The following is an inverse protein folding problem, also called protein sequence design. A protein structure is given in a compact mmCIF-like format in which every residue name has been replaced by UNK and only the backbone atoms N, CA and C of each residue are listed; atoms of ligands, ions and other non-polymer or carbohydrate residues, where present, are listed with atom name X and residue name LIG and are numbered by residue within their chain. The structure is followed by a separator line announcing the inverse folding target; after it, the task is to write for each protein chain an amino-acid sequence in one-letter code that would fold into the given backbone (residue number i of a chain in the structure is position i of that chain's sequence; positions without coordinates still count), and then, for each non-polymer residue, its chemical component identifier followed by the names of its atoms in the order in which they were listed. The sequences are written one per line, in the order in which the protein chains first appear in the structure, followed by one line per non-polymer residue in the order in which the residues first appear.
data_IF_309110077666
#
_entry.id   IF_309110077666
#
_cell.length_a   1.000
_cell.length_b   1.000
_cell.length_c   1.000
_cell.angle_alpha   90.00
_cell.angle_beta   90.00
_cell.angle_gamma   90.00
#
_symmetry.space_group_name_H-M   'P 1'
#
loop_
_entity.id
_entity.type
_entity.pdbx_description
1 polymer ?
#
# COMPACT_ATOMS: atom_id res chain seq x y z
N UNK A 1 -11.66 26.96 -47.71
CA UNK A 1 -10.31 26.68 -47.03
C UNK A 1 -10.80 26.13 -45.66
N UNK A 2 -10.53 24.78 -45.52
CA UNK A 2 -10.92 23.79 -44.32
C UNK A 2 -9.65 24.24 -43.30
N UNK A 3 -9.81 24.56 -42.06
CA UNK A 3 -9.18 24.47 -40.82
C UNK A 3 -8.21 23.53 -40.65
N UNK A 4 -6.95 23.05 -40.29
CA UNK A 4 -6.39 22.48 -39.94
C UNK A 4 -6.97 21.64 -38.29
N UNK A 5 -7.22 21.02 -37.95
CA UNK A 5 -6.83 20.20 -37.03
C UNK A 5 -5.91 20.73 -36.14
N UNK A 6 -6.20 21.13 -34.69
CA UNK A 6 -5.23 21.64 -33.81
C UNK A 6 -4.60 20.26 -33.60
N UNK A 7 -3.20 20.27 -32.60
CA UNK A 7 -2.07 19.05 -32.82
C UNK A 7 -2.97 18.30 -31.69
N UNK A 8 -3.07 17.06 -31.80
CA UNK A 8 -3.22 15.92 -31.19
C UNK A 8 -2.09 15.97 -29.70
N UNK A 9 -2.78 15.78 -28.69
CA UNK A 9 -2.39 15.82 -27.38
C UNK A 9 -2.17 14.48 -26.32
N UNK A 10 -1.90 13.53 -27.34
CA UNK A 10 -1.86 12.20 -27.49
C UNK A 10 0.33 12.02 -27.94
N UNK A 11 1.01 12.98 -28.39
CA UNK A 11 2.05 12.85 -28.13
C UNK A 11 2.75 13.41 -27.45
N UNK A 12 2.49 14.34 -26.19
CA UNK A 12 2.79 14.89 -25.20
C UNK A 12 3.11 13.57 -23.87
N UNK A 13 2.72 12.43 -23.83
CA UNK A 13 3.03 11.44 -23.50
C UNK A 13 3.66 10.83 -23.51
N UNK A 14 4.47 10.58 -24.67
CA UNK A 14 5.53 9.79 -25.61
C UNK A 14 6.83 10.20 -25.10
N UNK A 15 7.05 11.04 -23.95
CA UNK A 15 8.04 11.36 -23.64
C UNK A 15 8.77 10.01 -22.58
N UNK A 16 7.98 8.97 -22.44
CA UNK A 16 8.64 7.54 -22.20
C UNK A 16 9.06 6.74 -23.10
N UNK A 17 8.93 6.97 -24.17
CA UNK A 17 10.02 6.14 -25.28
C UNK A 17 11.21 6.28 -25.80
N UNK A 18 11.37 7.68 -24.81
CA UNK A 18 13.46 8.16 -24.71
C UNK A 18 14.05 7.43 -23.40
N UNK A 19 13.46 6.40 -23.00
CA UNK A 19 14.43 6.13 -21.62
C UNK A 19 14.43 4.24 -21.43
N UNK A 20 14.78 3.81 -22.34
CA UNK A 20 14.93 2.51 -22.22
C UNK A 20 16.50 1.55 -21.26
N UNK A 21 16.31 2.50 -20.10
CA UNK A 21 17.37 1.98 -18.69
C UNK A 21 17.12 2.79 -17.60
N UNK A 22 16.97 4.24 -17.71
CA UNK A 22 17.60 5.29 -16.78
C UNK A 22 15.54 5.40 -16.42
N UNK A 23 14.95 5.23 -17.24
CA UNK A 23 13.55 5.28 -17.25
C UNK A 23 13.02 4.60 -16.22
N UNK A 24 12.68 3.19 -16.18
CA UNK A 24 12.31 2.54 -14.66
C UNK A 24 12.91 3.74 -13.35
N UNK A 25 14.31 3.27 -13.28
CA UNK A 25 14.67 3.82 -12.37
C UNK A 25 14.05 5.09 -11.47
N UNK A 26 14.40 6.14 -12.74
CA UNK A 26 13.71 7.67 -12.29
C UNK A 26 12.02 7.29 -11.94
N UNK A 27 11.45 6.91 -12.50
CA UNK A 27 9.97 6.86 -12.51
C UNK A 27 9.94 6.09 -11.12
N UNK A 28 10.93 5.15 -10.90
CA UNK A 28 10.66 4.46 -9.54
C UNK A 28 10.92 5.45 -7.88
N UNK A 29 11.90 6.34 -8.60
CA UNK A 29 11.96 7.26 -7.32
C UNK A 29 11.59 8.58 -7.76
N UNK A 30 10.63 8.87 -8.86
CA UNK A 30 9.69 9.72 -8.66
C UNK A 30 8.28 9.52 -7.96
N UNK A 31 7.64 8.01 -8.45
CA UNK A 31 6.66 7.75 -7.60
C UNK A 31 6.88 7.61 -5.99
N UNK A 32 8.46 6.83 -5.69
CA UNK A 32 8.79 6.79 -4.24
C UNK A 32 8.50 8.88 -3.13
N UNK A 33 9.33 9.50 -4.34
CA UNK A 33 9.55 10.95 -3.58
C UNK A 33 7.43 11.70 -3.56
N UNK A 34 7.14 10.90 -4.33
CA UNK A 34 5.20 11.28 -4.69
C UNK A 34 5.03 11.08 -3.36
N UNK A 35 5.03 9.75 -2.98
CA UNK A 35 3.92 9.15 -2.13
C UNK A 35 4.52 9.64 -0.43
N UNK A 36 5.77 9.32 -0.36
CA UNK A 36 6.68 9.97 0.59
C UNK A 36 6.18 11.33 1.21
N UNK A 37 6.46 12.31 -0.14
CA UNK A 37 5.86 13.71 -0.30
C UNK A 37 4.75 13.77 0.84
N UNK A 38 3.70 13.10 0.06
CA UNK A 38 2.17 13.03 -0.05
C UNK A 38 1.92 12.64 1.99
N UNK A 39 2.36 11.87 2.44
CA UNK A 39 2.61 10.94 3.70
C UNK A 39 2.81 12.01 5.19
N UNK A 40 4.13 12.36 4.44
CA UNK A 40 4.92 13.36 5.63
C UNK A 40 4.15 14.81 5.51
N UNK A 41 3.63 15.43 4.48
CA UNK A 41 2.97 16.49 4.21
C UNK A 41 1.64 16.64 5.26
N UNK A 42 0.60 15.41 5.16
CA UNK A 42 -0.24 15.44 6.12
C UNK A 42 0.28 14.64 7.41
N UNK A 43 1.78 13.81 8.01
CA UNK A 43 1.92 14.14 9.16
C UNK A 43 1.97 15.59 9.70
N UNK A 44 2.72 15.80 9.25
CA UNK A 44 3.53 17.48 9.22
C UNK A 44 2.20 18.36 9.65
N UNK A 45 1.33 18.37 8.76
CA UNK A 45 0.17 19.30 8.79
C UNK A 45 -0.67 18.60 10.27
N UNK A 46 -0.61 17.48 10.82
CA UNK A 46 -1.39 17.02 12.02
C UNK A 46 -0.90 17.39 13.03
N UNK A 47 0.44 17.78 13.32
CA UNK A 47 1.31 18.30 14.27
C UNK A 47 0.98 19.83 14.15
N UNK A 48 0.98 20.51 12.65
CA UNK A 48 0.97 22.24 12.50
C UNK A 48 -0.50 22.46 13.27
N UNK A 49 -1.78 21.54 12.57
CA UNK A 49 -2.87 22.56 12.81
C UNK A 49 -3.65 22.26 14.07
N UNK A 50 -2.81 20.40 14.97
CA UNK A 50 -3.45 20.59 16.16
C UNK A 50 -2.83 21.57 17.37
N UNK A 51 -1.16 21.42 17.04
CA UNK A 51 -0.37 22.67 17.52
C UNK A 51 -1.23 23.98 17.84
N UNK A 52 -1.56 24.20 16.65
CA UNK A 52 -2.17 25.82 16.46
C UNK A 52 -3.69 25.65 17.38
N UNK A 53 -4.22 24.65 17.11
CA UNK A 53 -5.82 24.23 17.94
C UNK A 53 -5.47 24.47 19.55
N UNK A 54 -4.21 24.27 20.23
CA UNK A 54 -3.72 24.21 20.96
C UNK A 54 -2.92 25.26 21.43
N UNK A 55 -3.00 26.16 20.48
CA UNK A 55 -2.66 27.77 20.69
C UNK A 55 -0.89 27.58 20.73
N UNK A 56 -0.42 26.50 20.50
CA UNK A 56 0.86 26.61 20.26
C UNK A 56 1.15 26.98 18.98
N UNK A 57 2.08 28.22 19.15
CA UNK A 57 2.86 28.65 17.59
C UNK A 57 3.36 28.42 16.89
N UNK A 58 3.65 27.89 15.27
CA UNK A 58 3.84 27.11 14.59
C UNK A 58 5.85 28.40 13.81
N UNK A 59 6.36 28.01 13.55
CA UNK A 59 6.97 29.39 13.59
C UNK A 59 7.57 29.06 11.80
N UNK A 60 7.43 27.66 11.58
CA UNK A 60 8.24 27.18 9.76
C UNK A 60 7.48 25.42 9.87
N UNK A 61 6.89 25.54 8.90
CA UNK A 61 6.18 24.30 8.19
C UNK A 61 7.19 24.35 6.98
N UNK A 62 7.91 22.89 6.80
CA UNK A 62 8.54 22.65 5.59
C UNK A 62 8.21 21.23 5.58
N UNK A 63 8.06 21.15 3.70
CA UNK A 63 8.29 20.02 3.16
C UNK A 63 9.90 19.86 2.77
N UNK A 64 10.18 18.75 2.80
CA UNK A 64 11.61 18.58 2.78
C UNK A 64 12.84 19.52 3.85
N UNK A 65 13.79 18.60 3.46
CA UNK A 65 15.52 19.70 3.80
C UNK A 65 16.47 20.08 3.09
N UNK A 66 17.42 20.63 3.68
CA UNK A 66 18.27 21.62 3.08
C UNK A 66 17.74 22.71 2.67
N UNK A 67 18.71 23.45 1.55
CA UNK A 67 18.35 24.94 1.09
C UNK A 67 16.83 24.62 0.28
N UNK A 68 16.06 26.32 0.57
CA UNK A 68 14.81 26.83 0.57
C UNK A 68 14.80 27.00 -0.50
N UNK A 69 13.73 26.11 -1.79
CA UNK A 69 13.62 26.70 -3.03
C UNK A 69 12.17 27.66 -3.09
N UNK A 70 11.09 27.02 -2.13
CA UNK A 70 10.33 28.57 -2.37
C UNK A 70 9.54 28.41 -0.75
N UNK A 71 9.59 30.20 -0.44
CA UNK A 71 8.84 30.21 0.81
C UNK A 71 7.71 30.78 0.85
N UNK A 72 6.62 31.18 1.66
CA UNK A 72 5.98 32.14 2.02
C UNK A 72 5.10 32.31 3.48
N UNK A 73 5.24 33.14 3.81
CA UNK A 73 4.48 33.54 5.40
C UNK A 73 2.91 33.67 5.13
N UNK A 74 2.39 32.72 5.83
CA UNK A 74 0.93 32.83 5.84
C UNK A 74 0.55 33.83 6.60
N UNK A 75 -0.96 34.33 6.98
CA UNK A 75 -1.32 35.53 7.72
C UNK A 75 -1.49 35.22 8.85
N UNK A 76 -1.16 33.98 9.73
CA UNK A 76 -1.02 33.76 11.54
C UNK A 76 0.95 33.42 11.41
N UNK A 77 1.70 33.96 10.93
CA UNK A 77 3.10 34.18 10.61
C UNK A 77 4.06 32.77 10.84
N UNK A 78 3.55 31.62 10.23
CA UNK A 78 4.34 30.68 9.62
C UNK A 78 5.05 30.99 8.48
N UNK A 79 6.04 30.43 8.42
CA UNK A 79 6.84 30.37 7.26
C UNK A 79 6.43 28.58 6.67
N UNK A 80 5.35 28.82 5.41
CA UNK A 80 5.54 27.65 4.85
C UNK A 80 6.46 27.48 3.65
N UNK A 81 7.26 26.45 3.65
CA UNK A 81 8.35 26.45 2.96
C UNK A 81 8.49 25.14 2.02
N UNK A 82 9.06 24.85 0.78
CA UNK A 82 9.47 23.68 0.10
C UNK A 82 11.03 23.54 -0.15
N UNK A 83 11.82 22.46 0.15
CA UNK A 83 12.99 22.03 0.57
C UNK A 83 13.51 21.94 -0.43
N UNK A 84 14.89 21.80 -0.84
CA UNK A 84 15.41 20.82 -2.24
C UNK A 84 15.25 19.39 -1.92
N UNK A 85 15.27 18.87 -0.84
CA UNK A 85 15.16 17.07 -0.27
C UNK A 85 14.17 16.92 -0.22
N UNK A 86 13.46 15.88 -0.97
CA UNK A 86 12.36 16.06 -0.29
C UNK A 86 11.72 14.50 0.27
N UNK A 87 12.77 14.45 0.94
CA UNK A 87 12.87 12.68 1.91
C UNK A 87 12.16 13.00 3.12
N UNK A 88 11.24 14.08 3.54
CA UNK A 88 10.51 13.96 5.06
C UNK A 88 9.95 15.42 5.18
N UNK A 89 10.09 16.00 5.94
CA UNK A 89 9.51 17.27 6.31
C UNK A 89 9.52 17.73 7.85
N UNK A 90 8.86 18.75 8.26
CA UNK A 90 8.83 19.56 10.02
C UNK A 90 8.01 20.86 10.22
N UNK A 91 7.70 20.53 11.27
CA UNK A 91 7.27 21.88 11.54
C UNK A 91 8.01 21.93 13.28
N UNK A 92 8.73 23.66 12.79
CA UNK A 92 9.21 24.05 14.57
C UNK A 92 8.13 24.80 14.63
N UNK A 93 8.09 24.66 16.03
CA UNK A 93 7.54 25.26 16.80
C UNK A 93 8.02 26.62 17.57
N UNK A 94 7.63 27.46 17.81
CA UNK A 94 8.24 28.69 18.81
C UNK A 94 8.93 28.26 20.09
N UNK A 95 10.51 28.87 20.11
CA UNK A 95 11.01 28.83 20.83
C UNK A 95 12.11 26.98 20.78
N UNK A 96 11.70 26.14 19.86
CA UNK A 96 12.38 25.20 19.51
C UNK A 96 13.95 25.08 18.83
N UNK A 97 14.64 24.59 19.46
CA UNK A 97 16.19 25.36 18.84
C UNK A 97 16.08 24.73 17.71
N UNK A 98 15.55 23.79 17.18
CA UNK A 98 16.21 22.65 15.98
C UNK A 98 14.60 22.27 15.31
N UNK A 99 14.81 21.73 14.12
CA UNK A 99 13.51 20.96 13.41
C UNK A 99 13.08 19.99 14.08
N UNK A 100 14.12 19.30 14.97
CA UNK A 100 13.50 18.14 16.01
C UNK A 100 12.83 18.62 17.44
N UNK A 101 12.67 19.39 17.47
CA UNK A 101 12.04 20.01 18.65
C UNK A 101 12.73 19.86 20.03
N UNK A 102 13.85 19.82 19.82
CA UNK A 102 15.08 19.16 20.89
C UNK A 102 15.85 20.63 20.74
N UNK A 103 15.80 21.26 22.46
CA UNK A 103 16.32 21.89 23.31
C UNK A 103 15.61 23.46 23.09
N UNK A 104 15.60 24.26 23.58
CA UNK A 104 15.17 25.94 23.51
C UNK A 104 15.98 26.65 23.05
N UNK A 105 16.08 27.64 22.51
CA UNK A 105 16.44 28.72 21.95
C UNK A 105 16.36 29.94 23.17
N UNK A 106 16.31 29.54 24.13
CA UNK A 106 17.29 30.67 25.23
C UNK A 106 16.34 31.81 25.53
N UNK A 107 15.81 32.60 24.99
CA UNK A 107 15.36 33.44 24.75
C UNK A 107 13.74 34.22 24.11
N UNK A 108 12.73 33.57 24.58
CA UNK A 108 11.39 33.61 24.24
C UNK A 108 11.01 33.80 26.11
N UNK A 109 10.14 35.35 25.13
CA UNK A 109 9.80 36.43 25.94
C UNK A 109 8.36 35.54 26.84
N UNK A 110 8.53 35.95 28.41
CA UNK A 110 7.75 35.49 29.54
C UNK A 110 5.92 35.18 29.18
N UNK A 111 5.45 36.77 28.57
CA UNK A 111 4.27 36.63 27.47
C UNK A 111 3.98 35.50 26.83
N UNK A 112 4.77 35.13 25.91
CA UNK A 112 5.14 34.35 24.69
C UNK A 112 5.26 32.79 24.92
N UNK A 113 5.67 32.26 26.32
CA UNK A 113 5.74 30.84 26.64
C UNK A 113 4.63 30.46 26.64
N UNK A 114 3.41 30.43 26.83
CA UNK A 114 2.29 29.61 26.75
C UNK A 114 2.05 29.16 25.27
N UNK A 115 2.58 29.67 24.60
CA UNK A 115 2.28 29.91 22.86
C UNK A 115 4.02 28.82 22.34
N UNK A 116 4.85 27.94 23.57
CA UNK A 116 5.91 27.67 22.93
C UNK A 116 5.51 25.76 22.94
N UNK A 117 6.17 24.85 22.80
CA UNK A 117 6.06 23.57 23.47
C UNK A 117 6.27 23.29 24.42
N UNK A 118 7.51 23.82 25.08
CA UNK A 118 7.93 23.78 26.49
C UNK A 118 6.90 24.63 27.15
N UNK A 119 6.25 25.68 26.86
CA UNK A 119 5.07 26.62 28.21
C UNK A 119 3.82 25.96 27.50
N UNK A 120 3.48 25.09 26.82
CA UNK A 120 2.00 24.97 26.99
C UNK A 120 1.54 23.72 27.76
N UNK A 121 0.33 23.98 28.19
CA UNK A 121 0.21 22.27 29.14
C UNK A 121 0.45 21.00 28.75
N UNK A 122 0.59 20.10 29.49
CA UNK A 122 0.77 18.51 29.18
C UNK A 122 -0.31 17.92 28.28
N UNK A 123 -1.19 18.44 28.10
CA UNK A 123 -2.26 17.70 27.25
C UNK A 123 -2.37 18.37 25.86
N UNK A 124 -1.65 19.59 25.98
CA UNK A 124 -2.22 20.33 24.83
C UNK A 124 -0.47 19.42 23.69
N UNK A 125 0.71 19.62 24.42
CA UNK A 125 2.13 18.79 23.90
C UNK A 125 1.96 17.84 23.56
N UNK A 126 0.75 16.88 23.86
CA UNK A 126 0.96 15.48 24.04
C UNK A 126 -0.37 14.99 22.48
N UNK A 127 -1.52 16.12 22.89
CA UNK A 127 -2.64 16.51 21.66
C UNK A 127 -1.57 16.62 20.53
N UNK A 128 -0.99 17.95 20.31
CA UNK A 128 0.13 17.92 19.22
C UNK A 128 1.00 16.69 18.88
N UNK A 129 2.11 15.89 19.63
CA UNK A 129 2.37 15.26 19.24
C UNK A 129 1.99 14.12 18.72
N UNK A 130 0.95 13.72 18.90
CA UNK A 130 -0.07 12.77 18.58
C UNK A 130 -1.01 12.74 17.34
N UNK A 131 -1.45 13.81 16.90
CA UNK A 131 -1.52 14.61 15.58
C UNK A 131 -0.68 13.78 14.43
N UNK A 132 0.61 13.64 14.67
CA UNK A 132 1.00 13.67 13.08
C UNK A 132 0.77 12.15 12.99
N UNK A 133 0.52 11.20 13.68
CA UNK A 133 0.25 9.16 13.24
C UNK A 133 -0.95 9.27 13.08
N UNK A 134 -2.19 10.07 13.95
CA UNK A 134 -3.13 10.43 13.75
C UNK A 134 -3.68 10.81 12.86
N UNK A 135 -3.11 11.94 11.95
CA UNK A 135 -3.18 12.43 10.61
C UNK A 135 -2.87 11.61 9.64
N UNK A 136 -2.09 10.81 9.65
CA UNK A 136 -1.65 9.63 8.86
C UNK A 136 -2.70 8.07 8.56
N UNK A 137 -3.56 7.77 9.96
CA UNK A 137 -4.21 7.40 10.01
C UNK A 137 -5.73 7.69 9.37
N UNK A 138 -6.13 8.86 9.66
CA UNK A 138 -7.04 9.38 8.84
C UNK A 138 -7.28 9.63 7.82
N UNK A 139 -5.88 9.74 6.59
CA UNK A 139 -5.36 9.59 5.44
C UNK A 139 -5.31 8.18 4.72
N UNK A 140 -5.14 7.33 5.34
CA UNK A 140 -5.29 5.67 5.35
C UNK A 140 -6.86 5.52 5.34
N UNK A 141 -7.64 6.02 5.89
CA UNK A 141 -8.86 5.73 6.05
C UNK A 141 -9.79 6.56 4.83
N UNK A 142 -9.46 7.44 4.66
CA UNK A 142 -9.78 8.35 3.59
C UNK A 142 -9.74 7.74 2.20
N UNK A 143 -8.48 7.97 2.18
CA UNK A 143 -7.72 6.94 0.65
C UNK A 143 -8.64 5.08 0.59
N UNK A 144 -8.85 4.40 1.91
CA UNK A 144 -9.24 3.13 1.39
C UNK A 144 -11.05 3.55 1.28
N UNK A 145 -11.71 4.43 2.12
CA UNK A 145 -13.21 4.84 2.15
C UNK A 145 -12.68 5.26 0.33
N UNK A 146 -12.19 6.23 0.32
CA UNK A 146 -12.70 7.00 -1.26
C UNK A 146 -12.40 5.91 -2.77
N UNK A 147 -11.17 4.86 -2.35
CA UNK A 147 -11.19 3.72 -2.70
C UNK A 147 -12.28 2.77 -3.33
N UNK A 148 -12.93 2.43 -2.11
CA UNK A 148 -14.28 1.61 -1.90
C UNK A 148 -15.41 2.67 -2.57
N UNK A 149 -15.69 3.82 -2.38
CA UNK A 149 -16.39 4.39 -2.68
C UNK A 149 -16.59 4.57 -4.83
N UNK A 150 -15.16 4.52 -5.32
CA UNK A 150 -14.91 4.97 -6.13
C UNK A 150 -15.23 3.49 -7.43
N UNK A 151 -14.41 2.52 -6.71
CA UNK A 151 -15.08 1.04 -7.05
C UNK A 151 -15.94 0.57 -7.10
N UNK A 152 -17.17 0.87 -6.17
CA UNK A 152 -18.05 -0.02 -5.33
C UNK A 152 -17.89 -0.93 -4.71
N UNK A 153 -18.67 -1.69 -4.51
CA UNK A 153 -18.60 -3.29 -4.15
C UNK A 153 -19.37 -3.91 -5.23
N UNK A 154 -19.08 -5.52 -5.53
CA UNK A 154 -19.80 -6.48 -6.02
C UNK A 154 -21.40 -6.85 -5.65
N UNK A 155 -22.16 -6.40 -6.95
CA UNK A 155 -23.47 -6.91 -6.84
C UNK A 155 -24.02 -7.74 -5.75
N UNK A 156 -24.96 -7.98 -5.18
CA UNK A 156 -25.72 -8.75 -4.83
C UNK A 156 -27.23 -8.88 -5.29
N UNK A 157 -27.84 -10.25 -6.08
CA UNK A 157 -26.68 -11.30 -6.66
C UNK A 157 -25.64 -11.28 -7.51
N UNK A 158 -24.70 -11.63 -7.52
CA UNK A 158 -22.94 -11.46 -8.61
C UNK A 158 -23.54 -12.12 -10.25
N UNK A 159 -23.21 -10.66 -10.66
CA UNK A 159 -24.07 -9.98 -12.02
C UNK A 159 -22.65 -9.91 -12.69
N UNK A 160 -22.55 -10.81 -14.11
CA UNK A 160 -21.24 -9.88 -15.05
C UNK A 160 -21.36 -8.61 -15.41
N UNK A 161 -20.45 -8.42 -15.34
CA UNK A 161 -19.84 -7.14 -15.87
C UNK A 161 -19.28 -7.71 -17.14
N UNK A 162 -18.41 -6.67 -17.51
CA UNK A 162 -17.14 -6.99 -18.48
C UNK A 162 -16.58 -8.21 -18.38
N UNK A 163 -16.46 -8.74 -19.39
CA UNK A 163 -15.70 -10.26 -19.95
C UNK A 163 -14.18 -9.67 -20.15
N UNK A 164 -13.44 -10.49 -19.01
CA UNK A 164 -11.78 -10.34 -20.09
C UNK A 164 -11.67 -10.80 -20.36
N UNK A 165 -10.63 -10.57 -21.65
CA UNK A 165 -10.32 -11.09 -22.97
C UNK A 165 -9.78 -12.73 -22.22
N UNK A 166 -10.10 -13.52 -23.03
CA UNK A 166 -9.24 -15.08 -22.82
C UNK A 166 -8.72 -16.10 -24.08
N UNK A 167 -7.65 -16.28 -23.86
CA UNK A 167 -7.37 -17.46 -25.46
C UNK A 167 -8.90 -17.83 -25.59
N UNK A 168 -8.92 -18.14 -27.19
CA UNK A 168 -9.84 -18.57 -27.76
C UNK A 168 -10.13 -19.99 -27.48
N UNK A 169 -9.62 -20.61 -26.74
CA UNK A 169 -9.94 -22.11 -25.94
C UNK A 169 -10.86 -22.14 -24.57
N UNK A 170 -11.07 -20.50 -24.24
CA UNK A 170 -12.19 -20.38 -22.88
C UNK A 170 -13.11 -19.56 -23.42
N UNK A 171 -13.24 -19.81 -24.71
CA UNK A 171 -14.51 -19.32 -25.44
C UNK A 171 -16.32 -19.25 -24.52
N UNK A 172 -16.47 -18.51 -24.16
CA UNK A 172 -17.75 -18.51 -23.33
C UNK A 172 -19.10 -18.15 -24.17
N UNK A 173 -20.41 -18.28 -23.52
CA UNK A 173 -21.94 -18.35 -23.99
C UNK A 173 -22.15 -17.31 -22.85
N UNK A 174 -21.25 -16.68 -22.13
CA UNK A 174 -21.88 -15.90 -20.69
C UNK A 174 -22.26 -14.66 -21.18
N UNK A 175 -22.79 -13.95 -21.00
CA UNK A 175 -22.79 -12.27 -21.59
C UNK A 175 -22.82 -11.59 -20.30
N UNK A 176 -22.36 -10.34 -20.74
CA UNK A 176 -22.75 -8.84 -19.61
C UNK A 176 -24.47 -8.87 -19.28
N UNK A 177 -24.12 -8.84 -17.89
CA UNK A 177 -25.61 -8.63 -17.21
C UNK A 177 -26.37 -10.22 -17.09
N UNK A 178 -25.59 -10.98 -17.28
CA UNK A 178 -26.27 -12.51 -16.49
C UNK A 178 -25.94 -12.34 -15.12
N UNK A 179 -27.38 -13.11 -14.36
CA UNK A 179 -26.93 -13.53 -12.99
C UNK A 179 -26.82 -14.63 -12.78
N UNK A 180 -25.65 -15.06 -11.81
CA UNK A 180 -24.85 -16.06 -11.69
C UNK A 180 -26.19 -16.86 -10.69
N UNK A 181 -26.62 -18.22 -11.10
CA UNK A 181 -27.48 -18.76 -10.19
C UNK A 181 -26.51 -19.97 -9.36
N UNK A 182 -26.04 -20.93 -10.62
CA UNK A 182 -25.44 -21.87 -10.09
C UNK A 182 -24.14 -22.49 -11.12
N UNK A 183 -22.78 -23.01 -10.95
CA UNK A 183 -21.89 -23.43 -11.13
C UNK A 183 -21.43 -25.01 -11.46
N UNK A 184 -21.94 -25.58 -12.66
CA UNK A 184 -22.13 -27.16 -12.22
C UNK A 184 -22.92 -28.30 -11.13
N UNK A 185 -24.01 -27.06 -11.41
CA UNK A 185 -25.27 -27.19 -10.45
C UNK A 185 -25.29 -27.08 -9.10
N UNK A 186 -24.19 -26.11 -8.47
CA UNK A 186 -24.30 -25.81 -7.20
C UNK A 186 -24.34 -24.80 -7.39
N UNK A 187 -25.12 -24.44 -6.48
CA UNK A 187 -25.77 -22.83 -6.03
C UNK A 187 -24.69 -21.98 -5.59
N UNK A 188 -24.75 -20.85 -6.70
CA UNK A 188 -24.10 -19.77 -6.18
C UNK A 188 -24.60 -18.79 -4.54
N UNK A 189 -24.69 -19.08 -3.77
CA UNK A 189 -25.14 -18.22 -2.84
C UNK A 189 -24.70 -16.51 -2.13
N UNK A 190 -23.52 -16.62 -2.05
CA UNK A 190 -22.68 -15.63 -1.96
C UNK A 190 -21.39 -15.61 -2.26
N UNK A 191 -21.35 -13.69 -2.92
CA UNK A 191 -19.59 -13.91 -3.28
C UNK A 191 -18.45 -14.20 -2.22
N UNK A 192 -18.78 -13.94 -1.15
CA UNK A 192 -17.64 -15.01 -0.17
C UNK A 192 -17.56 -16.39 -0.23
N UNK A 193 -18.02 -16.92 -1.15
CA UNK A 193 -18.36 -18.42 -1.21
C UNK A 193 -17.12 -18.63 -2.15
N UNK A 194 -16.71 -17.97 -3.46
CA UNK A 194 -16.20 -18.40 -4.16
C UNK A 194 -14.93 -18.88 -3.69
N UNK A 195 -14.59 -19.09 -2.74
CA UNK A 195 -13.09 -19.89 -2.66
C UNK A 195 -13.47 -21.06 -2.13
N UNK A 196 -14.66 -21.42 -1.57
CA UNK A 196 -15.79 -22.44 -1.34
C UNK A 196 -16.08 -23.36 -2.26
N UNK A 197 -16.11 -22.79 -3.69
CA UNK A 197 -16.42 -22.90 -4.75
C UNK A 197 -15.45 -24.01 -5.37
N UNK A 198 -14.39 -23.85 -5.61
CA UNK A 198 -12.82 -24.82 -5.95
C UNK A 198 -12.72 -26.30 -5.47
N UNK A 199 -13.39 -26.34 -4.20
CA UNK A 199 -13.72 -27.72 -3.60
C UNK A 199 -14.37 -28.47 -3.80
N UNK A 200 -15.85 -27.65 -4.28
CA UNK A 200 -16.87 -28.02 -4.81
C UNK A 200 -17.28 -28.40 -6.61
N UNK A 201 -16.53 -27.70 -7.35
CA UNK A 201 -17.11 -27.41 -8.63
C UNK A 201 -15.21 -28.25 -9.34
N UNK A 202 -15.45 -29.47 -10.24
CA UNK A 202 -14.39 -30.08 -11.15
C UNK A 202 -13.58 -29.21 -11.54
N UNK A 203 -12.54 -29.16 -11.40
CA UNK A 203 -11.45 -28.81 -12.56
C UNK A 203 -11.10 -29.30 -13.75
N UNK A 204 -11.78 -28.64 -14.64
CA UNK A 204 -11.89 -29.09 -15.89
C UNK A 204 -11.88 -27.64 -17.08
N UNK A 205 -12.06 -27.45 -18.67
CA UNK A 205 -11.77 -26.71 -19.59
C UNK A 205 -12.43 -26.34 -19.43
N UNK A 206 -13.94 -26.73 -19.61
CA UNK A 206 -15.26 -25.82 -19.44
C UNK A 206 -16.09 -26.33 -18.41
N UNK A 207 -16.95 -24.96 -17.80
CA UNK A 207 -18.05 -25.50 -17.10
C UNK A 207 -19.46 -25.29 -17.25
N UNK A 208 -20.44 -26.09 -16.82
CA UNK A 208 -21.79 -25.56 -17.27
C UNK A 208 -22.22 -24.59 -16.13
N UNK A 209 -22.86 -23.20 -16.36
CA UNK A 209 -23.11 -22.33 -15.59
C UNK A 209 -24.74 -22.31 -15.94
N UNK A 210 -25.34 -22.22 -14.90
CA UNK A 210 -26.52 -21.87 -14.89
C UNK A 210 -26.98 -20.49 -14.60
N UNK A 211 -27.48 -19.39 -15.21
CA UNK A 211 -27.53 -17.80 -15.16
C UNK A 211 -28.95 -17.56 -15.15
N UNK A 212 -29.65 -16.38 -14.60
CA UNK A 212 -30.98 -15.71 -15.62
C UNK A 212 -30.20 -14.66 -16.43
N UNK A 213 -30.85 -14.39 -17.41
CA UNK A 213 -30.83 -14.10 -18.61
C UNK A 213 -32.24 -12.93 -19.10
N UNK A 214 -32.58 -11.86 -18.87
CA UNK A 214 -33.68 -11.52 -19.06
C UNK A 214 -34.85 -11.71 -18.12
N UNK A 215 -34.30 -12.40 -17.30
CA UNK A 215 -35.58 -13.15 -16.15
C UNK A 215 -35.65 -14.86 -16.88
N UNK A 216 -35.28 -15.16 -17.48
CA UNK A 216 -35.58 -16.45 -17.99
C UNK A 216 -33.99 -17.20 -17.15
N UNK A 217 -34.34 -18.23 -16.58
CA UNK A 217 -32.98 -19.55 -16.29
C UNK A 217 -32.76 -20.05 -17.41
N UNK A 218 -31.11 -20.14 -17.41
CA UNK A 218 -31.11 -21.01 -18.83
C UNK A 218 -29.19 -21.17 -18.59
N UNK A 219 -29.10 -22.49 -19.35
CA UNK A 219 -27.38 -23.27 -19.06
C UNK A 219 -26.73 -22.53 -20.06
N UNK A 220 -25.54 -22.00 -19.69
CA UNK A 220 -24.56 -21.75 -20.80
C UNK A 220 -23.17 -22.44 -20.43
N UNK A 221 -22.33 -22.54 -21.42
CA UNK A 221 -20.98 -23.36 -21.40
C UNK A 221 -20.06 -21.84 -21.25
N UNK A 222 -19.41 -22.07 -20.12
CA UNK A 222 -18.17 -21.18 -20.10
C UNK A 222 -16.72 -22.00 -19.44
N UNK A 223 -15.85 -21.01 -19.33
CA UNK A 223 -14.40 -21.27 -19.01
C UNK A 223 -14.37 -21.71 -17.37
N UNK A 224 -13.15 -22.00 -16.63
CA UNK A 224 -13.00 -22.43 -15.21
C UNK A 224 -13.74 -20.96 -14.31
N UNK A 225 -14.62 -20.88 -13.47
CA UNK A 225 -14.75 -20.01 -12.68
C UNK A 225 -13.42 -18.85 -12.54
N UNK A 226 -12.13 -19.68 -11.98
CA UNK A 226 -11.28 -19.02 -11.65
C UNK A 226 -9.69 -19.08 -12.23
N UNK A 227 -9.76 -18.77 -13.59
CA UNK A 227 -8.81 -19.48 -14.18
C UNK A 227 -7.80 -18.96 -13.98
N UNK A 228 -6.57 -19.42 -14.83
CA UNK A 228 -5.44 -18.78 -14.63
C UNK A 228 -4.52 -17.37 -15.17
N UNK A 229 -5.81 -16.70 -14.63
CA UNK A 229 -5.55 -14.94 -15.15
C UNK A 229 -4.86 -14.19 -14.06
N UNK A 230 -3.73 -13.17 -14.18
CA UNK A 230 -3.41 -12.47 -13.39
C UNK A 230 -4.07 -11.10 -13.13
N UNK A 231 -4.48 -10.92 -12.11
CA UNK A 231 -5.14 -9.75 -11.78
C UNK A 231 -3.85 -8.81 -10.92
N UNK A 232 -3.00 -9.42 -10.55
CA UNK A 232 -1.92 -8.18 -9.61
C UNK A 232 -0.51 -9.42 -9.66
N UNK A 233 0.59 -8.53 -9.91
CA UNK A 233 2.28 -9.47 -9.63
C UNK A 233 2.63 -8.54 -8.61
N UNK A 234 3.34 -9.38 -7.69
CA UNK A 234 3.61 -9.24 -6.22
C UNK A 234 5.23 -8.12 -6.83
N UNK A 235 5.82 -6.94 -6.41
CA UNK A 235 7.04 -6.58 -6.50
C UNK A 235 7.51 -7.61 -6.17
N UNK A 236 8.82 -7.64 -6.36
CA UNK A 236 10.24 -8.21 -6.55
C UNK A 236 10.15 -9.80 -6.58
N UNK A 237 9.15 -10.18 -6.92
CA UNK A 237 8.80 -11.88 -6.70
C UNK A 237 8.82 -12.38 -8.08
N UNK A 238 9.08 -13.57 -8.25
CA UNK A 238 9.72 -14.75 -9.16
C UNK A 238 9.06 -14.14 -10.80
N UNK A 239 7.78 -13.88 -10.44
CA UNK A 239 6.91 -13.73 -11.43
C UNK A 239 7.24 -11.82 -11.87
N UNK A 240 7.73 -10.60 -11.03
CA UNK A 240 7.78 -9.51 -11.58
C UNK A 240 9.13 -9.70 -12.78
N UNK A 241 10.11 -10.47 -11.95
CA UNK A 241 11.91 -10.77 -12.30
C UNK A 241 11.29 -11.31 -13.93
N UNK A 242 10.52 -12.45 -14.36
CA UNK A 242 10.34 -13.07 -15.42
C UNK A 242 9.15 -12.18 -15.86
N UNK A 243 8.85 -10.79 -15.74
CA UNK A 243 8.10 -9.76 -16.58
C UNK A 243 6.73 -10.32 -16.96
N UNK A 244 6.24 -11.36 -15.80
CA UNK A 244 4.48 -11.24 -16.26
C UNK A 244 3.77 -9.83 -15.51
N UNK A 245 2.66 -9.86 -16.37
CA UNK A 245 1.96 -8.62 -16.02
C UNK A 245 0.67 -9.39 -16.12
N UNK A 246 -0.05 -8.13 -15.39
CA UNK A 246 -1.54 -7.80 -15.07
C UNK A 246 -2.07 -8.34 -16.69
N UNK A 247 -3.91 -9.05 -16.22
CA UNK A 247 -4.05 -9.61 -17.70
C UNK A 247 -3.62 -10.93 -18.37
N UNK A 248 -2.21 -11.26 -18.11
CA UNK A 248 -1.68 -12.39 -18.16
C UNK A 248 -2.12 -13.68 -18.15
N UNK A 249 -2.63 -14.39 -19.30
CA UNK A 249 -3.50 -16.09 -18.43
C UNK A 249 -2.46 -16.71 -18.61
N UNK A 250 -2.00 -17.72 -17.98
CA UNK A 250 -1.30 -19.11 -18.10
C UNK A 250 -2.17 -20.07 -18.61
N UNK A 251 -1.05 -20.59 -19.23
CA UNK A 251 -2.42 -21.67 -20.30
C UNK A 251 -1.57 -23.10 -20.29
N UNK A 252 -0.93 -23.34 -19.80
CA UNK A 252 0.42 -24.33 -19.97
C UNK A 252 1.39 -23.90 -18.83
N UNK A 253 1.93 -25.09 -17.57
CA UNK A 253 3.24 -25.65 -16.69
C UNK A 253 3.77 -26.55 -17.26
N UNK A 254 4.73 -26.24 -17.57
CA UNK A 254 5.86 -27.80 -18.11
C UNK A 254 5.00 -28.57 -19.30
N UNK A 255 4.54 -27.95 -20.06
CA UNK A 255 3.23 -28.06 -20.88
C UNK A 255 2.28 -28.88 -21.19
N UNK A 256 1.54 -28.98 -19.67
CA UNK A 256 0.87 -29.22 -19.08
C UNK A 256 -0.20 -28.43 -18.96
N UNK A 257 -1.96 -28.56 -19.68
CA UNK A 257 -2.93 -27.28 -19.64
C UNK A 257 -3.06 -27.49 -18.16
N UNK A 258 -3.62 -25.73 -18.38
CA UNK A 258 -3.97 -25.07 -17.07
C UNK A 258 -5.14 -24.92 -17.14
N UNK A 259 -6.17 -24.92 -16.81
CA UNK A 259 -7.98 -24.27 -16.39
C UNK A 259 -8.18 -23.19 -15.43
N UNK A 260 -7.43 -24.03 -14.36
CA UNK A 260 -7.95 -23.43 -13.06
C UNK A 260 -6.81 -22.63 -12.32
N UNK A 261 -6.45 -21.53 -11.49
CA UNK A 261 -5.35 -20.95 -10.83
C UNK A 261 -4.81 -22.01 -9.97
N UNK A 262 -5.73 -22.32 -9.28
CA UNK A 262 -5.59 -23.41 -8.04
C UNK A 262 -4.37 -24.40 -9.05
N UNK A 263 -4.98 -25.58 -9.82
CA UNK A 263 -3.64 -26.29 -10.93
C UNK A 263 -2.17 -25.00 -10.39
N UNK A 264 -2.11 -24.10 -11.06
CA UNK A 264 -0.57 -22.76 -11.06
C UNK A 264 -0.53 -23.17 -9.82
N UNK A 265 -1.17 -23.10 -8.28
CA UNK A 265 -0.77 -22.84 -6.79
C UNK A 265 0.23 -24.31 -6.68
N UNK A 266 -0.58 -25.36 -7.14
CA UNK A 266 -0.12 -26.81 -6.88
C UNK A 266 0.87 -27.55 -7.64
N UNK A 267 1.13 -27.04 -8.71
CA UNK A 267 2.27 -27.56 -9.48
C UNK A 267 3.58 -26.03 -8.70
N UNK A 268 3.02 -25.23 -8.37
CA UNK A 268 4.68 -24.14 -7.97
C UNK A 268 5.06 -24.58 -6.35
N UNK A 269 3.58 -25.19 -5.37
CA UNK A 269 4.22 -25.77 -3.90
C UNK A 269 4.67 -26.95 -4.53
N UNK A 270 4.52 -28.01 -5.12
CA UNK A 270 4.97 -29.32 -5.77
C UNK A 270 6.17 -29.00 -5.87
N UNK A 271 6.98 -27.75 -6.85
CA UNK A 271 8.42 -27.98 -7.90
C UNK A 271 9.27 -27.52 -6.25
N UNK A 272 8.75 -27.28 -5.59
CA UNK A 272 10.12 -26.94 -4.02
C UNK A 272 11.08 -25.87 -4.10
N UNK A 273 10.41 -25.08 -5.17
CA UNK A 273 11.60 -23.88 -6.04
C UNK A 273 12.44 -24.22 -7.53
N UNK A 274 12.20 -25.75 -7.59
CA UNK A 274 12.62 -26.25 -9.16
C UNK A 274 12.17 -25.20 -10.28
N UNK A 275 12.69 -25.16 -10.83
CA UNK A 275 12.39 -23.60 -12.18
C UNK A 275 11.13 -24.71 -13.14
N UNK A 276 10.04 -23.76 -13.49
CA UNK A 276 8.48 -24.14 -13.86
C UNK A 276 8.95 -23.53 -15.66
N UNK A 277 8.44 -24.33 -16.71
CA UNK A 277 8.20 -23.28 -17.58
C UNK A 277 6.71 -23.25 -17.79
N UNK A 278 6.58 -21.61 -17.87
CA UNK A 278 4.78 -21.19 -17.96
C UNK A 278 4.39 -21.01 -19.56
N UNK A 279 3.62 -21.13 -20.40
CA UNK A 279 2.41 -20.97 -21.32
C UNK A 279 2.25 -19.89 -21.06
N UNK A 280 1.67 -18.66 -21.59
CA UNK A 280 1.15 -17.24 -21.41
C UNK A 280 1.04 -16.67 -22.74
N UNK A 281 -0.88 -16.35 -22.03
CA UNK A 281 -1.32 -15.71 -23.27
C UNK A 281 -1.36 -14.51 -23.12
N UNK A 282 -1.11 -13.17 -23.94
CA UNK A 282 -0.70 -12.00 -23.53
C UNK A 282 -1.05 -11.41 -25.12
N UNK A 283 -2.63 -10.54 -25.02
CA UNK A 283 -2.68 -9.72 -26.11
C UNK A 283 -3.00 -10.96 -27.35
N UNK A 284 -3.27 -11.70 -27.61
CA UNK A 284 -3.65 -12.75 -28.40
C UNK A 284 -2.29 -13.49 -28.99
N UNK A 285 -0.52 -12.98 -28.44
CA UNK A 285 0.33 -13.54 -28.39
C UNK A 285 0.65 -15.11 -27.43
N UNK A 286 1.37 -15.97 -27.47
CA UNK A 286 1.53 -16.60 -26.24
C UNK A 286 3.29 -16.87 -26.24
N UNK A 287 3.67 -16.61 -24.98
CA UNK A 287 4.84 -16.49 -24.34
C UNK A 287 5.24 -17.41 -23.81
N UNK A 288 6.51 -18.22 -23.71
CA UNK A 288 7.37 -18.80 -22.59
C UNK A 288 8.15 -18.18 -22.06
N UNK A 289 7.85 -18.66 -20.38
CA UNK A 289 8.85 -17.80 -19.39
C UNK A 289 9.17 -18.95 -18.57
N UNK A 290 10.18 -18.74 -18.10
CA UNK A 290 11.17 -19.72 -16.99
C UNK A 290 11.03 -19.15 -15.25
N UNK A 291 10.51 -19.78 -14.64
CA UNK A 291 10.33 -19.10 -13.51
C UNK A 291 10.34 -20.19 -12.35
N UNK A 292 11.62 -19.46 -11.52
CA UNK A 292 11.59 -20.25 -10.23
C UNK A 292 11.25 -20.05 -8.98
N UNK A 293 10.05 -21.07 -8.36
CA UNK A 293 9.36 -20.04 -7.24
C UNK A 293 10.34 -19.62 -6.10
N UNK A 294 9.71 -18.95 -5.38
CA UNK A 294 10.52 -18.47 -4.06
C UNK A 294 9.79 -18.61 -2.64
N UNK A 295 10.56 -18.56 -1.64
CA UNK A 295 9.88 -18.77 -0.36
C UNK A 295 9.18 -17.25 0.05
N UNK A 296 8.22 -17.58 0.40
CA UNK A 296 7.43 -16.11 1.13
C UNK A 296 6.85 -16.72 2.17
N UNK A 297 6.69 -15.95 2.99
CA UNK A 297 5.88 -15.86 4.32
C UNK A 297 4.66 -15.18 4.23
N UNK A 298 3.26 -16.00 3.63
CA UNK A 298 2.07 -15.31 3.90
C UNK A 298 1.41 -14.92 5.57
N UNK A 299 0.90 -14.41 5.58
CA UNK A 299 -0.14 -13.67 6.95
C UNK A 299 -1.18 -14.91 6.95
N UNK A 300 -1.64 -16.06 8.22
CA UNK A 300 -2.32 -16.53 8.52
C UNK A 300 -3.83 -15.83 9.04
N UNK A 301 -5.29 -16.02 8.75
CA UNK A 301 -6.51 -15.54 9.02
C UNK A 301 -6.23 -15.02 10.53
N UNK A 302 -5.83 -16.26 10.85
CA UNK A 302 -6.22 -16.75 12.61
C UNK A 302 -4.66 -15.97 13.44
N UNK A 303 -3.85 -15.14 12.91
CA UNK A 303 -3.00 -14.92 12.79
C UNK A 303 -1.80 -15.91 12.78
N UNK A 304 -0.26 -15.25 12.91
CA UNK A 304 0.99 -15.66 12.52
C UNK A 304 0.95 -16.20 10.85
N UNK A 305 2.11 -16.79 10.93
CA UNK A 305 2.24 -16.70 9.20
C UNK A 305 2.93 -18.18 8.80
N UNK A 306 2.58 -19.10 7.54
CA UNK A 306 3.22 -19.97 6.38
C UNK A 306 3.73 -19.85 5.90
N UNK A 307 5.15 -19.88 5.75
CA UNK A 307 6.24 -20.30 4.40
C UNK A 307 5.58 -20.86 3.50
N UNK A 308 5.29 -20.82 2.24
CA UNK A 308 4.79 -21.53 1.00
C UNK A 308 6.08 -21.00 0.10
N UNK A 309 6.07 -21.59 -1.48
CA UNK A 309 6.39 -21.77 -2.37
C UNK A 309 5.84 -20.99 -3.12
N UNK A 310 6.05 -19.52 -3.34
CA UNK A 310 5.19 -18.96 -4.69
C UNK A 310 5.59 -18.35 -5.90
N UNK A 311 5.20 -18.17 -6.79
CA UNK A 311 5.96 -17.13 -7.87
C UNK A 311 5.37 -15.31 -7.52
N UNK A 312 4.42 -15.21 -6.68
CA UNK A 312 4.18 -13.50 -6.57
C UNK A 312 3.49 -13.63 -7.51
N UNK A 313 2.01 -14.24 -8.03
CA UNK A 313 0.78 -13.76 -8.99
C UNK A 313 0.05 -13.84 -8.04
N UNK A 314 -1.31 -13.09 -8.42
CA UNK A 314 -2.54 -13.24 -7.70
C UNK A 314 -3.64 -13.69 -8.68
N UNK A 315 -4.19 -14.76 -8.84
CA UNK A 315 -5.65 -15.04 -9.82
C UNK A 315 -6.76 -14.02 -9.68
N UNK A 316 -7.56 -14.09 -10.80
CA UNK A 316 -8.62 -13.37 -10.91
C UNK A 316 -10.31 -14.47 -11.63
N UNK A 317 -11.43 -13.70 -10.94
CA UNK A 317 -12.48 -14.73 -11.77
C UNK A 317 -11.78 -13.58 -13.48
N UNK A 318 -12.60 -14.67 -14.11
CA UNK A 318 -12.43 -14.19 -15.50
C UNK A 318 -13.49 -12.99 -16.26
N UNK A 319 -14.20 -12.42 -15.56
CA UNK A 319 -15.35 -11.32 -15.48
C UNK A 319 -15.09 -10.36 -14.64
N UNK A 320 -15.74 -9.04 -14.64
CA UNK A 320 -15.69 -7.89 -13.94
C UNK A 320 -16.45 -8.20 -13.37
N UNK A 321 -17.30 -8.27 -11.84
CA UNK A 321 -18.43 -8.03 -11.29
C UNK A 321 -19.23 -6.92 -11.60
N UNK A 322 -20.80 -6.55 -11.61
CA UNK A 322 -21.44 -5.73 -11.76
C UNK A 322 -21.25 -4.87 -10.47
N UNK A 323 -20.94 -3.21 -10.24
CA UNK A 323 -20.47 -3.14 -8.76
C UNK A 323 -21.36 -2.13 -8.48
N UNK A 324 -22.33 -1.93 -7.13
CA UNK A 324 -23.03 -1.02 -6.71
C UNK A 324 -22.04 -0.19 -6.13
N UNK A 325 -22.91 0.69 -5.64
CA UNK A 325 -22.33 2.06 -4.91
C UNK A 325 -22.12 2.04 -3.61
N UNK A 326 -21.09 2.33 -2.74
CA UNK A 326 -20.72 2.09 -1.77
C UNK A 326 -21.10 3.66 -0.94
N UNK A 327 -22.68 4.05 -0.09
CA UNK A 327 -22.93 5.24 0.87
C UNK A 327 -21.56 5.19 1.37
N UNK A 328 -21.20 6.79 1.57
CA UNK A 328 -20.12 7.29 2.22
C UNK A 328 -19.91 6.84 3.58
N UNK A 329 -20.91 6.24 4.46
CA UNK A 329 -20.58 6.31 5.95
C UNK A 329 -20.15 4.79 5.80
N UNK A 330 -20.50 4.00 5.13
CA UNK A 330 -20.39 2.55 4.71
C UNK A 330 -18.46 2.50 4.45
N UNK A 331 -18.69 3.39 3.43
CA UNK A 331 -17.16 3.33 3.22
C UNK A 331 -15.98 3.43 4.19
N UNK A 332 -16.14 4.49 5.25
CA UNK A 332 -15.51 5.12 5.88
C UNK A 332 -15.12 4.08 6.78
N UNK A 333 -16.19 3.33 7.40
CA UNK A 333 -16.87 1.72 7.88
C UNK A 333 -15.70 1.05 7.41
N UNK A 334 -15.64 0.74 6.22
CA UNK A 334 -15.24 -0.13 5.34
C UNK A 334 -13.56 -0.26 5.29
N UNK A 335 -13.10 0.93 5.36
CA UNK A 335 -11.54 1.89 5.36
C UNK A 335 -11.09 2.04 7.07
N UNK A 336 -12.26 1.99 7.24
CA UNK A 336 -11.78 1.82 9.39
C UNK A 336 -10.97 0.25 9.12
N UNK A 337 -12.13 -0.16 8.83
CA UNK A 337 -11.83 -1.92 9.05
C UNK A 337 -10.68 -2.68 8.60
N UNK A 338 -10.46 -1.39 6.81
CA UNK A 338 -8.77 -1.54 6.41
C UNK A 338 -7.62 -1.31 7.00
N UNK A 339 -7.48 -0.29 7.67
CA UNK A 339 -6.92 0.45 8.27
C UNK A 339 -6.44 -0.42 9.54
N UNK A 340 -7.47 -0.80 10.49
CA UNK A 340 -7.27 -1.86 11.37
C UNK A 340 -6.83 -3.28 10.99
N UNK A 341 -7.41 -3.31 9.71
CA UNK A 341 -6.36 -4.88 9.60
C UNK A 341 -4.89 -4.89 9.06
N UNK A 342 -4.76 -3.81 8.40
CA UNK A 342 -3.12 -3.28 8.13
C UNK A 342 -2.43 -3.02 9.67
N UNK A 343 -2.85 -2.18 10.56
CA UNK A 343 -2.56 -2.48 11.74
C UNK A 343 -1.91 -3.70 12.82
N UNK A 344 -2.63 -4.48 13.05
CA UNK A 344 -3.10 -5.35 13.33
C UNK A 344 -2.46 -6.78 12.64
N UNK A 345 -2.19 -6.92 11.03
CA UNK A 345 -0.92 -7.31 10.46
C UNK A 345 0.40 -7.16 10.50
N UNK A 346 0.55 -5.62 10.80
CA UNK A 346 1.74 -5.12 10.44
C UNK A 346 2.51 -5.69 12.04
N UNK A 347 1.64 -5.49 12.83
CA UNK A 347 2.57 -5.44 14.74
C UNK A 347 2.85 -7.25 14.42
N UNK A 348 1.68 -8.05 14.08
CA UNK A 348 1.82 -9.71 13.97
C UNK A 348 3.04 -9.76 13.02
N UNK A 349 2.94 -9.02 11.95
CA UNK A 349 4.36 -9.20 10.94
C UNK A 349 5.66 -8.98 11.94
N UNK A 350 5.76 -7.98 12.78
CA UNK A 350 6.95 -7.32 13.67
C UNK A 350 7.01 -8.39 14.39
N UNK A 351 6.33 -8.74 15.24
CA UNK A 351 6.29 -10.04 16.80
C UNK A 351 7.12 -10.90 15.99
N UNK A 352 6.63 -11.41 14.49
CA UNK A 352 7.00 -13.10 14.09
C UNK A 352 8.50 -12.84 13.60
N UNK A 353 8.62 -11.55 13.05
CA UNK A 353 10.16 -11.15 12.67
C UNK A 353 11.16 -11.31 14.18
N UNK A 354 10.44 -10.75 14.82
CA UNK A 354 11.27 -10.74 16.34
C UNK A 354 11.37 -12.11 16.90
N UNK A 355 10.29 -12.80 17.06
CA UNK A 355 10.31 -14.48 17.49
C UNK A 355 11.38 -15.54 16.13
N UNK A 356 11.89 -14.48 15.71
CA UNK A 356 12.03 -15.66 14.08
C UNK A 356 11.61 -16.48 13.57
N UNK A 357 9.89 -16.64 13.79
CA UNK A 357 8.93 -16.83 13.17
C UNK A 357 9.06 -17.20 11.55
N UNK A 358 9.22 -15.74 10.70
CA UNK A 358 9.57 -15.62 9.60
C UNK A 358 10.97 -14.74 9.59
N UNK A 359 11.26 -14.57 8.18
CA UNK A 359 12.86 -14.54 8.00
C UNK A 359 12.41 -12.87 7.91
N UNK A 360 13.67 -12.17 8.47
CA UNK A 360 13.74 -11.02 8.06
C UNK A 360 14.04 -10.14 6.77
N UNK A 361 14.03 -10.76 5.69
CA UNK A 361 13.60 -10.77 4.38
C UNK A 361 12.55 -10.14 3.95
N UNK A 362 11.27 -9.93 5.20
CA UNK A 362 9.96 -9.04 5.26
C UNK A 362 10.18 -7.75 5.58
N UNK A 363 11.31 -7.42 5.90
CA UNK A 363 11.43 -6.04 6.06
C UNK A 363 12.38 -5.26 5.12
N UNK A 364 11.38 -4.44 3.99
CA UNK A 364 11.47 -4.04 3.35
C UNK A 364 12.31 -2.24 3.98
N UNK A 365 13.57 -2.06 3.50
CA UNK A 365 14.18 -0.82 3.78
C UNK A 365 13.71 0.05 3.10
N UNK A 366 14.14 1.29 2.58
CA UNK A 366 14.22 2.82 1.98
C UNK A 366 14.07 2.49 0.73
N UNK A 367 15.29 1.43 0.16
CA UNK A 367 15.30 0.97 -1.61
C UNK A 367 14.13 -0.53 -2.01
N UNK A 368 14.05 -1.38 -0.91
CA UNK A 368 12.65 -1.84 -1.52
C UNK A 368 11.49 -1.16 -1.12
N UNK A 369 11.13 0.36 -0.63
CA UNK A 369 9.83 1.15 -0.54
C UNK A 369 9.77 1.86 -1.99
N UNK A 370 10.75 1.56 -2.38
CA UNK A 370 11.12 3.18 -3.88
C UNK A 370 10.76 1.80 -4.57
N UNK A 371 11.04 0.41 -4.66
CA UNK A 371 11.08 -0.56 -5.48
C UNK A 371 9.47 -0.58 -5.76
N UNK A 372 9.20 -1.43 -4.76
CA UNK A 372 7.25 -0.96 -4.42
C UNK A 372 6.54 -0.23 -4.87
N UNK A 373 7.07 1.03 -4.80
CA UNK A 373 6.41 2.53 -5.24
C UNK A 373 6.35 2.36 -6.47
N UNK A 374 7.52 2.48 -7.20
CA UNK A 374 7.46 2.11 -9.03
C UNK A 374 6.61 0.77 -9.22
N UNK A 375 6.92 -0.21 -8.73
CA UNK A 375 5.73 -1.22 -9.27
C UNK A 375 4.11 -1.45 -9.10
N UNK A 376 3.83 -0.80 -8.07
CA UNK A 376 2.90 -0.03 -7.81
C UNK A 376 1.80 0.83 -8.30
N UNK A 377 2.70 1.70 -8.93
CA UNK A 377 2.65 2.93 -9.65
C UNK A 377 2.77 2.28 -11.22
N UNK A 378 3.27 1.10 -11.69
CA UNK A 378 3.00 0.82 -12.70
C UNK A 378 2.56 -0.15 -13.23
N UNK A 379 1.23 -0.47 -12.00
CA UNK A 379 -0.10 -1.03 -12.07
C UNK A 379 -1.34 -0.57 -12.02
N UNK A 380 -0.64 0.71 -12.08
CA UNK A 380 -1.91 2.03 -12.57
C UNK A 380 -2.25 2.76 -11.49
N UNK A 381 -3.10 3.62 -11.43
CA UNK A 381 -2.89 4.85 -10.47
C UNK A 381 -3.94 4.40 -8.91
N UNK A 382 -4.55 3.33 -9.20
CA UNK A 382 -5.48 2.79 -8.15
C UNK A 382 -4.79 1.76 -7.49
N UNK A 383 -3.89 1.13 -8.05
CA UNK A 383 -2.71 0.37 -6.87
C UNK A 383 -1.60 0.99 -6.36
N UNK A 384 -1.28 2.36 -6.26
CA UNK A 384 -0.19 3.06 -5.94
C UNK A 384 -1.53 4.30 -5.30
N UNK A 385 -2.24 4.65 -5.28
CA UNK A 385 -2.88 5.35 -4.34
C UNK A 385 -3.23 4.12 -2.76
N UNK A 386 -4.10 3.02 -3.29
CA UNK A 386 -4.16 2.10 -2.18
C UNK A 386 -2.72 1.77 -1.45
N UNK A 387 -1.46 1.70 -2.14
CA UNK A 387 0.03 1.54 -1.50
C UNK A 387 0.24 2.55 -0.48
N UNK A 388 0.00 4.34 -1.39
CA UNK A 388 -0.07 5.52 0.03
C UNK A 388 -1.03 4.98 1.14
N UNK A 389 -2.10 4.62 0.69
CA UNK A 389 -2.85 4.03 1.95
C UNK A 389 -1.96 3.41 3.01
N UNK A 390 -1.70 2.04 2.65
CA UNK A 390 -1.01 1.05 3.49
C UNK A 390 0.13 1.71 4.26
N UNK A 391 1.03 2.23 2.92
CA UNK A 391 2.38 2.62 3.68
C UNK A 391 2.21 3.97 4.18
N UNK A 392 1.13 4.54 4.64
CA UNK A 392 0.70 6.24 5.41
C UNK A 392 0.06 5.48 6.44
N UNK A 393 -0.66 4.34 6.82
CA UNK A 393 -1.30 3.40 7.86
C UNK A 393 0.46 3.17 8.61
N UNK A 394 0.98 2.30 8.35
CA UNK A 394 2.68 2.12 8.40
C UNK A 394 3.51 2.76 9.34
N UNK A 395 3.29 4.29 8.81
CA UNK A 395 4.52 5.22 8.54
C UNK A 395 3.80 6.00 10.50
N UNK A 396 2.49 5.61 10.28
CA UNK A 396 1.67 6.26 11.52
C UNK A 396 1.58 5.27 12.61
N UNK A 397 1.72 4.13 12.55
CA UNK A 397 2.24 3.05 13.40
C UNK A 397 3.41 3.18 13.97
N UNK A 398 4.58 3.29 13.25
CA UNK A 398 6.14 3.52 13.23
C UNK A 398 6.65 4.27 14.09
N UNK A 399 5.54 5.50 13.85
CA UNK A 399 6.00 6.94 14.73
C UNK A 399 5.00 6.97 16.06
N UNK A 400 4.06 5.88 16.70
CA UNK A 400 3.74 5.36 18.03
C UNK A 400 4.63 4.60 18.51
N UNK A 401 5.83 3.81 17.96
CA UNK A 401 6.34 3.50 18.94
C UNK A 401 7.30 4.02 19.68
N UNK A 402 8.08 3.41 20.85
CA UNK A 402 8.34 4.34 22.28
C UNK A 402 9.90 4.56 21.56
N UNK A 403 10.05 5.03 20.56
CA UNK A 403 11.40 4.80 20.08
C UNK A 403 12.00 6.44 20.12
N UNK A 404 12.54 7.04 21.23
CA UNK A 404 12.68 8.77 21.05
C UNK A 404 12.44 9.51 19.94
N UNK A 405 13.31 9.46 18.99
CA UNK A 405 13.00 10.21 18.14
C UNK A 405 11.51 9.93 17.28
N UNK A 406 11.31 9.31 17.77
CA UNK A 406 9.56 9.21 16.90
C UNK A 406 8.63 10.02 17.67
N UNK A 407 7.43 10.13 17.28
CA UNK A 407 6.24 11.20 18.40
C UNK A 407 6.17 9.99 19.71
N UNK A 408 5.90 8.85 18.98
CA UNK A 408 6.03 7.85 20.09
C UNK A 408 6.75 7.75 21.53
N UNK A 409 7.81 8.17 21.53
CA UNK A 409 9.26 8.47 22.04
C UNK A 409 8.48 9.78 22.68
N UNK A 410 8.53 10.78 22.22
CA UNK A 410 8.20 12.19 23.04
C UNK A 410 6.73 11.90 23.67
N UNK A 411 5.99 10.99 23.27
CA UNK A 411 4.69 10.83 24.08
C UNK A 411 4.74 10.10 25.50
N UNK A 412 5.83 9.17 25.22
CA UNK A 412 6.50 8.65 26.72
C UNK A 412 7.28 9.79 27.46
N UNK A 413 7.67 10.17 26.83
CA UNK A 413 8.22 11.41 28.40
C UNK A 413 7.17 12.22 28.87
N UNK A 414 5.81 12.54 28.08
CA UNK A 414 4.86 13.36 28.52
C UNK A 414 4.02 11.95 29.36
N UNK A 415 3.61 11.02 28.86
CA UNK A 415 3.26 10.22 29.95
C UNK A 415 4.17 10.33 31.40
N UNK A 416 5.38 9.97 31.12
CA UNK A 416 6.49 10.14 32.58
C UNK A 416 6.02 11.35 33.58
N UNK A 417 5.88 12.59 32.71
CA UNK A 417 5.77 13.58 33.02
C UNK A 417 4.12 13.50 33.61
N UNK A 418 3.39 12.94 33.38
CA UNK A 418 1.91 12.62 33.77
C UNK A 418 1.67 12.03 35.00
N UNK A 419 2.22 11.19 35.35
CA UNK A 419 2.75 10.13 36.08
C UNK A 419 3.52 10.90 37.89
N UNK A 420 4.56 11.53 36.80
CA UNK A 420 5.30 11.93 38.02
C UNK A 420 5.25 13.26 38.45
N UNK A 421 4.55 14.00 37.64
CA UNK A 421 4.63 15.04 38.26
C UNK A 421 5.68 15.94 37.98
N UNK A 422 6.71 15.79 37.48
CA UNK A 422 8.23 15.96 36.73
C UNK A 422 8.71 15.54 35.51
N UNK A 423 8.75 16.99 34.73
CA UNK A 423 9.57 17.25 33.89
C UNK A 423 11.04 16.29 33.48
N UNK A 424 11.50 15.10 32.49
CA UNK A 424 12.45 14.53 32.60
C UNK A 424 13.24 15.68 32.66
N UNK A 425 14.64 14.95 33.06
CA UNK A 425 15.77 15.56 32.96
C UNK A 425 16.71 15.94 31.69
N UNK A 426 17.29 17.15 31.35
CA UNK A 426 17.69 17.08 29.85
C UNK A 426 18.74 16.57 29.48
N UNK A 427 19.26 16.06 30.40
CA UNK A 427 20.53 14.56 29.85
C UNK A 427 20.01 13.16 30.02
N UNK A 428 19.08 13.36 30.67
CA UNK A 428 18.46 12.00 30.39
C UNK A 428 17.42 11.95 29.06
N UNK A 429 17.25 13.15 28.69
CA UNK A 429 15.91 13.36 27.12
C UNK A 429 16.98 13.07 25.54
N UNK A 430 18.57 13.98 26.27
CA UNK A 430 19.30 13.67 24.89
C UNK A 430 20.29 12.55 25.12
N UNK A 431 20.62 11.68 26.31
CA UNK A 431 21.10 10.29 26.18
C UNK A 431 20.01 9.39 25.31
N UNK A 432 18.47 9.26 25.66
CA UNK A 432 17.48 8.62 24.87
C UNK A 432 17.51 9.24 23.37
N UNK A 433 17.55 10.17 23.28
CA UNK A 433 17.86 10.53 21.87
C UNK A 433 18.63 10.30 21.25
N UNK A 434 20.04 10.33 21.81
CA UNK A 434 20.97 9.58 20.84
C UNK A 434 20.94 8.13 20.80
N UNK A 435 20.28 7.53 21.61
CA UNK A 435 20.23 5.75 21.82
C UNK A 435 19.24 5.51 20.89
N UNK A 436 18.35 6.29 20.58
CA UNK A 436 16.93 6.09 19.55
C UNK A 436 17.40 6.53 18.39
N UNK A 437 18.23 7.65 18.07
CA UNK A 437 18.49 8.07 16.76
C UNK A 437 19.75 6.51 16.41
N UNK A 438 20.30 6.41 17.41
CA UNK A 438 21.96 5.37 16.53
C UNK A 438 20.58 3.93 16.63
N UNK A 439 19.62 3.48 16.98
CA UNK A 439 18.74 2.69 16.87
C UNK A 439 18.56 2.78 15.37
N UNK A 440 17.31 3.50 15.19
CA UNK A 440 17.19 4.08 13.70
C UNK A 440 18.29 3.88 12.58
N UNK A 441 18.83 4.73 12.77
CA UNK A 441 20.33 4.49 11.98
C UNK A 441 20.71 3.10 11.96
N UNK A 442 21.01 2.24 13.11
CA UNK A 442 21.69 0.88 12.50
C UNK A 442 20.66 0.03 11.82
N UNK A 443 19.19 -0.01 12.25
CA UNK A 443 18.19 -0.18 11.36
C UNK A 443 18.23 -0.15 10.16
N UNK A 444 17.93 1.35 9.64
CA UNK A 444 18.16 1.76 8.46
C UNK A 444 18.97 1.00 7.42
N UNK A 445 20.38 0.95 8.44
CA UNK A 445 21.74 0.37 7.46
C UNK A 445 21.13 -1.18 7.29
N UNK A 446 20.79 -2.11 7.99
CA UNK A 446 20.54 -3.35 8.12
C UNK A 446 19.60 -3.34 7.15
N UNK A 447 18.24 -2.48 7.27
CA UNK A 447 17.39 -2.81 6.23
C UNK A 447 18.00 -2.72 4.57
N UNK A 448 18.28 -1.57 4.58
CA UNK A 448 19.36 -1.30 2.98
C UNK A 448 20.42 -2.58 2.92
N UNK A 449 21.55 -3.18 3.69
CA UNK A 449 21.69 -4.17 3.85
C UNK A 449 21.01 -5.59 2.93
N UNK A 450 19.84 -5.42 3.95
CA UNK A 450 18.74 -6.76 3.81
C UNK A 450 18.12 -6.20 2.28
N UNK A 451 17.90 -5.41 2.12
CA UNK A 451 17.26 -5.07 0.58
C UNK A 451 18.28 -5.33 -0.63
N UNK A 452 19.67 -4.97 -0.65
CA UNK A 452 20.67 -5.09 -1.14
C UNK A 452 21.60 -6.25 -1.72
N UNK A 453 21.67 -7.04 -0.50
CA UNK A 453 22.34 -7.96 -0.65
C UNK A 453 22.20 -9.03 0.34
N UNK A 454 21.23 -9.36 1.31
CA UNK A 454 20.97 -10.18 1.84
C UNK A 454 19.73 -11.21 1.65
N UNK A 455 18.44 -10.15 0.89
CA UNK A 455 17.64 -10.91 0.26
C UNK A 455 17.22 -9.91 -0.73
N UNK A 456 17.86 -10.06 -1.68
CA UNK A 456 17.95 -9.28 -3.30
C UNK A 456 16.65 -10.08 -4.10
#
# INVERSE_FOLDING_TARGET
MPLKPLANWDNALDLMQFVPMFGNFAFMIVAFVVALSVIVAIHEYGHYIVGRWCGIHADVFSLGFGPVIYSRVDKHGTQWQVAALPLGGFVKFMGDANAASVGGDGAVAPQDLRRTMLGAPLWARTATVAAGPAFNFILAIAIFAGSIMYQGRSADPLTFGELRPLPASFASDLREGDVLVAVEGVPFEDAERTVALSDLVPVQERLSYTVLRGGDEITVDGPYYFPAAVSSVSPRSAADDADIKVDDVITAVNGAPIYAFVQVQDIVLAAGGAELEFEIWRDGDTLTKTIAPRRVDLPLPEGGFETRWLIGITGTIFFDDKRESVGPFEAINLGAQGLWRTLTTSLSAMRSILTGQISTCNLSGPVGIAETSGSMAEQGAQSFIWFIGGLSAAVGLINLFPIPVLDGGHLVFYAYEAVTRRKPSEKAVQVFMFIGLSLILALMLFTILNDTILCP
#
